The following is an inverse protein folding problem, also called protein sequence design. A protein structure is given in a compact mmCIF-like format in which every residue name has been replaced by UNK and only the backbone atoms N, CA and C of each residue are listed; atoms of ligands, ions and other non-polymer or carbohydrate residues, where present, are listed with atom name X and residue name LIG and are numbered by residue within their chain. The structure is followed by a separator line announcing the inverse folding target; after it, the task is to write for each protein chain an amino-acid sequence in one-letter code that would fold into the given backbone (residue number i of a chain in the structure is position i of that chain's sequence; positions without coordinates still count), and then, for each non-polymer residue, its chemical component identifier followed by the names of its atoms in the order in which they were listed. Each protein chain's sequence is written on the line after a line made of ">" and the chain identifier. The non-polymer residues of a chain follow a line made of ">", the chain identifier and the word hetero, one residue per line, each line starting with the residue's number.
data_IF_946808456889
#
_entry.id   IF_946808456889
#
_cell.length_a   1.000
_cell.length_b   1.000
_cell.length_c   1.000
_cell.angle_alpha   90.00
_cell.angle_beta   90.00
_cell.angle_gamma   90.00
#
_symmetry.space_group_name_H-M   'P 1'
#
loop_
_entity.id
_entity.type
_entity.pdbx_description
1 polymer ?
#
# COMPACT_ATOMS: atom_id res chain seq x y z
N UNK A 1 -14.57 26.62 -7.33
CA UNK A 1 -13.60 26.01 -6.64
C UNK A 1 -12.80 24.71 -7.82
N UNK A 2 -11.78 24.47 -8.08
CA UNK A 2 -11.55 23.14 -8.75
C UNK A 2 -11.39 21.65 -7.79
N UNK A 3 -12.99 20.98 -8.14
CA UNK A 3 -12.67 20.02 -7.90
C UNK A 3 -11.43 19.03 -7.12
N UNK A 4 -10.82 18.50 -5.97
CA UNK A 4 -9.73 17.88 -5.98
C UNK A 4 -10.41 16.57 -6.01
N UNK A 5 -8.78 16.16 -7.10
CA UNK A 5 -9.07 14.84 -7.83
C UNK A 5 -9.08 13.63 -6.56
N UNK A 6 -10.27 12.83 -6.82
CA UNK A 6 -10.88 11.80 -5.63
C UNK A 6 -11.17 12.01 -4.34
N UNK A 7 -12.17 13.52 -4.16
CA UNK A 7 -12.62 13.98 -2.73
C UNK A 7 -13.30 12.82 -2.54
N UNK A 8 -13.54 12.10 -1.36
CA UNK A 8 -13.88 11.26 -1.04
C UNK A 8 -14.91 11.82 0.12
N UNK A 9 -16.40 11.06 0.27
CA UNK A 9 -17.37 11.44 1.16
C UNK A 9 -18.68 10.28 1.51
N UNK A 10 -19.02 10.46 2.68
CA UNK A 10 -18.97 8.96 3.51
C UNK A 10 -20.53 9.08 2.76
N UNK A 11 -21.19 9.80 1.86
CA UNK A 11 -23.03 10.11 1.81
C UNK A 11 -22.85 9.45 0.35
N UNK A 12 -21.23 9.57 -0.42
CA UNK A 12 -21.25 9.69 -2.16
C UNK A 12 -20.59 8.10 -2.30
N UNK A 13 -20.87 7.14 -3.69
CA UNK A 13 -20.01 6.38 -4.06
C UNK A 13 -18.78 6.55 -3.95
N UNK A 14 -17.33 5.98 -3.76
CA UNK A 14 -16.46 6.17 -3.90
C UNK A 14 -15.99 6.65 -5.25
N UNK A 15 -14.50 7.61 -5.16
CA UNK A 15 -14.49 8.19 -6.40
C UNK A 15 -13.80 7.16 -7.17
N UNK A 16 -14.10 7.87 -8.70
CA UNK A 16 -13.37 6.60 -9.67
C UNK A 16 -12.04 7.06 -10.25
N UNK A 17 -11.31 5.72 -9.97
CA UNK A 17 -9.94 5.72 -10.20
C UNK A 17 -9.44 5.64 -11.22
N UNK A 18 -8.42 6.86 -11.89
CA UNK A 18 -8.16 6.58 -13.29
C UNK A 18 -6.94 5.64 -13.18
N UNK A 19 -6.77 5.16 -14.82
CA UNK A 19 -5.76 4.62 -14.71
C UNK A 19 -4.74 4.71 -14.54
N UNK A 20 -3.89 5.78 -14.58
CA UNK A 20 -2.50 5.64 -14.14
C UNK A 20 -2.35 5.88 -12.68
N UNK A 21 -3.74 5.92 -11.90
CA UNK A 21 -3.13 5.83 -10.91
C UNK A 21 -3.29 4.79 -10.15
N UNK A 22 -3.60 4.02 -10.53
CA UNK A 22 -3.72 2.02 -10.84
C UNK A 22 -2.17 1.42 -11.35
N UNK A 23 -1.96 2.38 -12.15
CA UNK A 23 -0.04 2.45 -12.67
C UNK A 23 0.89 2.61 -11.51
N UNK A 24 0.96 3.30 -10.92
CA UNK A 24 1.81 3.67 -10.03
C UNK A 24 1.65 3.34 -9.04
N UNK A 25 -0.05 2.54 -8.45
CA UNK A 25 0.42 1.77 -7.54
C UNK A 25 0.86 0.65 -7.58
N UNK A 26 0.53 -0.10 -9.03
CA UNK A 26 1.48 -1.20 -9.46
C UNK A 26 3.20 -1.24 -9.04
N UNK A 27 3.56 0.30 -9.08
CA UNK A 27 4.68 0.19 -9.10
C UNK A 27 5.42 0.58 -8.00
N UNK A 28 4.81 1.23 -7.31
CA UNK A 28 5.37 1.15 -5.97
C UNK A 28 5.31 -0.46 -5.14
N UNK A 29 4.26 -0.85 -5.13
CA UNK A 29 4.30 -2.30 -4.33
C UNK A 29 5.37 -3.19 -5.26
N UNK A 30 5.46 -3.35 -5.96
CA UNK A 30 6.28 -3.98 -6.73
C UNK A 30 8.10 -3.78 -6.30
N UNK A 31 7.86 -2.24 -5.95
CA UNK A 31 9.26 -1.57 -5.63
C UNK A 31 9.38 -1.99 -3.84
N UNK A 32 8.58 -2.01 -3.17
CA UNK A 32 8.11 -2.27 -2.11
C UNK A 32 8.54 -4.10 -1.81
N UNK A 33 7.93 -4.73 -2.98
CA UNK A 33 8.19 -6.18 -2.69
C UNK A 33 9.97 -6.56 -2.98
N UNK A 34 10.41 -6.21 -3.76
CA UNK A 34 11.54 -6.44 -4.35
C UNK A 34 12.87 -5.59 -2.86
N UNK A 35 11.96 -4.45 -2.23
CA UNK A 35 13.38 -3.77 -1.35
C UNK A 35 13.08 -4.41 -0.43
N UNK A 36 11.94 -5.37 -0.21
CA UNK A 36 12.01 -6.28 1.39
C UNK A 36 12.60 -7.53 1.14
N UNK A 37 12.53 -8.19 -0.51
CA UNK A 37 13.69 -9.21 -1.09
C UNK A 37 15.25 -8.55 -0.76
N UNK A 38 15.13 -7.59 -1.02
CA UNK A 38 16.68 -7.14 -1.07
C UNK A 38 17.18 -7.55 0.48
N UNK A 39 16.41 -6.26 1.41
CA UNK A 39 16.98 -6.33 2.90
C UNK A 39 16.66 -8.30 3.42
N UNK A 40 15.81 -8.72 2.99
CA UNK A 40 15.91 -10.04 3.61
C UNK A 40 17.06 -10.85 2.97
N UNK A 41 17.94 -10.34 1.80
CA UNK A 41 18.81 -11.14 1.31
C UNK A 41 19.96 -11.20 2.41
N UNK A 42 20.17 -10.61 3.33
CA UNK A 42 21.32 -10.64 4.12
C UNK A 42 21.27 -11.10 5.28
N UNK A 43 21.71 -12.46 5.70
CA UNK A 43 21.66 -13.30 6.68
C UNK A 43 22.05 -13.10 7.67
N UNK A 44 23.15 -11.57 7.98
CA UNK A 44 23.92 -11.51 9.14
C UNK A 44 22.56 -10.46 9.90
N UNK A 45 21.07 -9.86 9.12
CA UNK A 45 20.03 -9.36 9.54
C UNK A 45 19.13 -10.01 9.92
N UNK A 46 18.95 -10.54 10.89
CA UNK A 46 17.91 -11.66 11.26
C UNK A 46 15.95 -10.81 11.48
N UNK A 47 16.43 -9.72 11.59
CA UNK A 47 14.98 -8.94 11.93
C UNK A 47 15.29 -7.49 11.37
N UNK A 48 14.89 -6.52 10.54
CA UNK A 48 14.58 -5.31 10.24
C UNK A 48 12.93 -4.82 10.66
N UNK A 49 13.30 -3.56 10.46
CA UNK A 49 11.73 -2.80 10.49
C UNK A 49 11.30 -2.03 9.50
N UNK A 50 10.44 -2.40 8.52
CA UNK A 50 9.81 -1.48 7.75
C UNK A 50 8.85 -0.43 8.35
N UNK A 51 8.71 0.88 8.15
CA UNK A 51 7.79 2.21 8.23
C UNK A 51 7.79 2.75 6.60
N UNK A 52 6.17 2.32 6.36
CA UNK A 52 6.22 3.26 5.38
C UNK A 52 5.27 3.93 5.36
N UNK A 53 5.33 5.18 5.09
CA UNK A 53 4.46 6.80 4.71
C UNK A 53 3.66 6.95 3.37
N UNK A 54 2.46 6.49 3.75
CA UNK A 54 1.83 7.07 2.17
C UNK A 54 1.24 8.12 2.34
N UNK A 55 1.85 9.36 1.86
CA UNK A 55 1.01 10.65 1.23
C UNK A 55 -0.35 11.00 0.65
N UNK A 56 -0.14 9.90 -0.34
CA UNK A 56 -1.40 10.05 -0.90
C UNK A 56 -2.34 8.96 -0.86
N UNK A 57 -2.69 7.75 0.45
CA UNK A 57 -3.61 7.16 0.69
C UNK A 57 -5.20 7.55 0.52
N UNK A 58 -5.29 8.71 0.19
CA UNK A 58 -6.97 9.19 -0.27
C UNK A 58 -7.91 8.27 0.94
N UNK A 59 -9.00 8.02 0.17
CA UNK A 59 -9.97 7.48 1.55
C UNK A 59 -10.08 6.06 1.57
N UNK A 60 -8.99 5.56 0.65
CA UNK A 60 -8.75 3.95 0.55
C UNK A 60 -9.30 2.92 -0.21
N UNK A 61 -10.31 3.56 -0.90
CA UNK A 61 -11.42 2.57 -1.51
C UNK A 61 -12.06 3.48 -2.93
N UNK A 62 -11.99 2.81 -3.81
CA UNK A 62 -11.94 3.58 -5.03
C UNK A 62 -12.95 2.24 -6.25
N UNK A 63 -13.76 3.00 -7.35
CA UNK A 63 -14.26 2.39 -8.25
C UNK A 63 -13.94 2.73 -9.58
N UNK A 64 -13.56 1.39 -9.81
CA UNK A 64 -12.92 1.16 -11.73
C UNK A 64 -13.61 1.82 -12.58
N UNK A 65 -13.41 2.06 -13.70
CA UNK A 65 -14.06 2.44 -14.95
C UNK A 65 -15.29 1.24 -15.36
N UNK A 66 -15.06 0.18 -14.81
CA UNK A 66 -16.19 -0.80 -15.03
C UNK A 66 -17.03 -0.97 -14.01
N UNK A 67 -16.99 0.18 -12.48
CA UNK A 67 -17.95 0.28 -11.42
C UNK A 67 -17.49 -0.92 -10.23
N UNK A 68 -16.15 -1.74 -10.99
CA UNK A 68 -15.79 -2.56 -9.44
C UNK A 68 -15.09 -1.43 -8.46
N UNK A 69 -14.82 -2.59 -7.47
CA UNK A 69 -14.55 -2.01 -6.33
C UNK A 69 -13.12 -1.83 -6.41
N UNK A 70 -11.95 -1.10 -5.66
CA UNK A 70 -10.58 -1.52 -6.37
C UNK A 70 -9.50 -0.61 -4.91
N UNK A 71 -8.95 -1.29 -4.31
CA UNK A 71 -8.48 -1.06 -2.81
C UNK A 71 -7.14 -0.24 -3.33
N UNK A 72 -7.71 0.80 -2.53
CA UNK A 72 -6.68 2.25 -2.74
C UNK A 72 -5.01 2.05 -2.03
N UNK A 73 -4.01 2.68 -1.95
CA UNK A 73 -2.89 2.64 -2.02
C UNK A 73 -2.57 2.02 -0.08
N UNK A 74 -3.06 2.19 0.57
CA UNK A 74 -2.99 2.06 2.31
C UNK A 74 -2.93 0.55 2.46
N UNK A 75 -4.12 -0.13 1.42
CA UNK A 75 -4.62 -1.59 1.48
C UNK A 75 -3.59 -2.46 0.55
N UNK A 76 -3.59 -1.91 -0.46
CA UNK A 76 -2.52 -2.76 -1.57
C UNK A 76 -1.05 -3.37 -0.85
N UNK A 77 -0.43 -1.83 -0.40
CA UNK A 77 0.95 -1.60 0.74
C UNK A 77 0.45 -2.81 1.59
N UNK A 78 -0.08 -3.08 2.26
CA UNK A 78 -0.64 -3.95 3.62
C UNK A 78 -0.28 -5.20 3.05
N UNK A 79 -1.16 -5.43 1.93
CA UNK A 79 -1.65 -7.11 1.17
C UNK A 79 -0.02 -6.91 0.79
N UNK A 80 0.51 -6.03 -0.26
CA UNK A 80 1.99 -6.24 -0.58
C UNK A 80 3.33 -7.27 0.25
N UNK A 81 2.60 -6.63 1.46
CA UNK A 81 4.18 -6.85 2.92
C UNK A 81 3.95 -7.94 3.20
N UNK A 82 2.19 -8.12 3.79
CA UNK A 82 1.63 -9.92 4.28
C UNK A 82 2.37 -11.02 3.14
N UNK A 83 2.03 -10.30 2.10
CA UNK A 83 2.45 -11.64 0.57
C UNK A 83 3.45 -11.68 0.83
N UNK A 84 4.60 -10.42 0.92
CA UNK A 84 6.35 -10.73 0.78
C UNK A 84 6.62 -11.58 2.10
N UNK A 85 6.27 -11.18 3.27
CA UNK A 85 6.42 -11.94 4.38
C UNK A 85 6.50 -13.22 4.07
N UNK A 86 5.06 -13.85 4.37
CA UNK A 86 4.54 -15.21 3.79
C UNK A 86 5.29 -15.95 2.75
N UNK A 87 6.00 -15.16 1.52
CA UNK A 87 7.15 -15.94 0.56
C UNK A 87 8.12 -16.42 1.15
N UNK A 88 8.52 -14.96 1.90
CA UNK A 88 10.38 -15.15 2.22
C UNK A 88 9.85 -16.83 3.35
N UNK A 89 8.75 -16.41 4.16
CA UNK A 89 8.92 -18.23 5.22
C UNK A 89 8.72 -18.75 4.54
N UNK A 90 7.86 -19.39 3.47
CA UNK A 90 8.05 -20.39 2.77
C UNK A 90 9.18 -20.73 2.08
N UNK A 91 10.30 -19.97 1.81
CA UNK A 91 11.47 -20.01 1.25
C UNK A 91 12.31 -20.47 2.38
N UNK A 92 12.30 -19.75 3.72
CA UNK A 92 13.58 -20.54 5.12
C UNK A 92 13.10 -21.31 5.75
N UNK A 93 13.16 -22.60 5.82
CA UNK A 93 12.73 -23.09 6.80
C UNK A 93 12.98 -22.75 8.70
N UNK A 94 13.51 -21.39 8.47
CA UNK A 94 13.91 -20.95 10.03
C UNK A 94 12.77 -19.75 9.87
N UNK A 95 11.85 -19.84 11.02
CA UNK A 95 10.68 -18.54 11.13
C UNK A 95 11.81 -17.14 11.73
N UNK A 96 11.54 -16.25 10.76
CA UNK A 96 12.00 -15.17 11.69
C UNK A 96 10.84 -14.14 10.93
N UNK A 97 10.25 -13.50 12.43
CA UNK A 97 9.21 -12.24 12.31
C UNK A 97 9.21 -11.39 12.01
N UNK A 98 8.76 -10.33 11.27
CA UNK A 98 8.89 -9.15 10.53
C UNK A 98 8.04 -8.36 11.30
N UNK A 99 8.74 -7.23 11.57
CA UNK A 99 7.62 -6.50 12.53
C UNK A 99 7.30 -4.79 11.64
N UNK A 100 5.96 -4.68 11.49
CA UNK A 100 5.66 -3.91 10.38
C UNK A 100 4.13 -3.05 10.54
N UNK A 101 5.36 -1.72 11.14
CA UNK A 101 3.93 -0.16 10.99
C UNK A 101 3.95 0.51 9.77
N UNK A 102 2.71 0.65 9.81
CA UNK A 102 1.82 1.02 8.58
C UNK A 102 1.23 2.05 8.91
N UNK A 103 2.01 3.65 8.86
CA UNK A 103 1.22 5.12 8.83
C UNK A 103 0.68 5.14 7.16
N UNK A 104 -0.69 5.77 7.60
CA UNK A 104 -1.23 6.39 6.59
C UNK A 104 -1.43 8.28 7.03
N UNK A 105 -1.10 8.97 6.26
CA UNK A 105 -0.92 10.43 6.62
C UNK A 105 -2.13 11.05 5.91
N UNK A 106 -3.01 11.69 6.31
CA UNK A 106 -4.17 12.64 5.71
C UNK A 106 -4.08 13.83 6.25
N UNK A 107 -3.52 15.01 4.61
CA UNK A 107 -3.93 16.32 5.57
C UNK A 107 -5.48 17.02 5.87
N UNK A 108 -5.22 17.36 7.05
CA UNK A 108 -6.66 17.83 7.49
C UNK A 108 -7.05 18.99 6.38
N UNK A 109 -8.62 18.85 6.68
CA UNK A 109 -8.87 20.26 6.00
C UNK A 109 -9.13 21.54 6.77
N UNK A 110 -8.39 22.66 6.85
CA UNK A 110 -9.47 23.63 7.57
C UNK A 110 -10.17 23.97 7.70
N UNK A 111 -10.79 24.07 9.09
CA UNK A 111 -11.98 24.21 9.25
C UNK A 111 -12.54 25.43 8.87
#
# INVERSE_FOLDING_TARGET
>A
MSKKEYDWNLDEPPPRIKPHSIAKQKVYTEYIKEYIHTLNSNPLIPNFNIVIVDAFAGGGEYLTQDNQRHNGSPIKIIETVKATEKQSTKQEKNNLPLNNNIFSLKRKKPI
#
